data_IF_092056178505
#
_entry.id   IF_092056178505
#
_cell.length_a   1.000
_cell.length_b   1.000
_cell.length_c   1.000
_cell.angle_alpha   90.00
_cell.angle_beta   90.00
_cell.angle_gamma   90.00
#
_symmetry.space_group_name_H-M   'P 1'
#
loop_
_entity.id
_entity.type
_entity.pdbx_description
1 polymer ?
#
# COMPACT_ATOMS: atom_id res chain seq x y z
N UNK A 1 -2.53 -12.88 8.92
CA UNK A 1 -1.08 -12.59 9.06
C UNK A 1 -0.38 -11.74 7.88
N UNK A 2 -1.46 -13.09 6.83
CA UNK A 2 -0.65 -12.34 5.21
C UNK A 2 -0.82 -11.01 5.24
N UNK A 3 -2.25 -10.58 5.08
CA UNK A 3 -2.75 -9.22 4.67
C UNK A 3 -2.25 -8.34 5.21
N UNK A 4 -1.89 -8.13 6.54
CA UNK A 4 -1.25 -7.19 7.60
C UNK A 4 0.38 -6.74 6.66
N UNK A 5 0.87 -7.69 6.49
CA UNK A 5 2.57 -7.81 5.63
C UNK A 5 2.59 -7.47 4.06
N UNK A 6 1.86 -7.97 3.39
CA UNK A 6 1.52 -7.68 2.21
C UNK A 6 1.02 -5.59 2.41
N UNK A 7 0.30 -5.29 3.14
CA UNK A 7 0.14 -3.73 3.42
C UNK A 7 0.96 -3.18 3.54
N UNK A 8 1.62 -3.70 4.96
CA UNK A 8 3.33 -3.19 4.92
C UNK A 8 4.59 -3.21 4.13
N UNK A 9 4.81 -3.71 3.08
CA UNK A 9 5.42 -4.48 2.04
C UNK A 9 4.74 -3.44 0.69
N UNK A 10 3.91 -3.04 0.80
CA UNK A 10 3.28 -2.47 -0.71
C UNK A 10 3.05 -0.90 -0.20
N UNK A 11 3.07 -0.48 1.07
CA UNK A 11 3.19 0.71 1.39
C UNK A 11 4.61 1.27 1.54
N UNK A 12 6.01 0.31 1.67
CA UNK A 12 7.34 0.59 1.86
C UNK A 12 7.79 1.05 0.02
N UNK A 13 6.69 0.09 -0.79
CA UNK A 13 7.37 -0.06 -2.17
C UNK A 13 7.26 1.56 -2.70
N UNK A 14 5.97 1.72 -2.15
CA UNK A 14 4.84 3.19 -3.06
C UNK A 14 6.04 4.01 -2.56
N UNK A 15 6.39 4.20 -1.07
CA UNK A 15 6.83 5.70 -0.34
C UNK A 15 8.21 5.56 -0.37
N UNK A 16 9.55 4.49 -0.92
CA UNK A 16 9.86 4.70 -1.35
C UNK A 16 10.75 4.38 -2.84
N UNK A 17 9.62 4.77 -3.68
CA UNK A 17 9.81 4.50 -4.96
C UNK A 17 10.52 5.42 -5.68
N UNK A 18 10.72 6.81 -4.98
CA UNK A 18 11.45 7.98 -5.81
C UNK A 18 12.53 8.40 -4.61
N UNK A 19 12.68 7.75 -3.68
CA UNK A 19 14.29 7.32 -2.80
C UNK A 19 13.80 8.20 -1.69
N UNK A 20 12.98 9.07 -0.98
CA UNK A 20 12.84 9.80 0.27
C UNK A 20 11.01 9.73 0.77
N UNK A 21 11.77 9.24 2.03
CA UNK A 21 10.15 9.21 2.72
C UNK A 21 9.85 10.54 3.65
N UNK A 22 8.61 11.16 3.56
CA UNK A 22 8.32 12.30 3.99
C UNK A 22 7.87 11.69 6.12
N UNK A 23 7.67 12.83 6.38
CA UNK A 23 7.09 12.42 7.50
C UNK A 23 5.35 12.56 6.81
N UNK A 24 5.07 12.94 6.47
CA UNK A 24 3.43 13.07 5.95
C UNK A 24 3.15 11.77 5.35
N UNK A 25 4.07 11.26 4.74
CA UNK A 25 3.68 9.24 4.18
C UNK A 25 3.65 8.72 5.10
N UNK A 26 4.91 8.88 6.19
CA UNK A 26 4.80 7.91 7.49
C UNK A 26 4.14 7.88 8.64
N UNK A 27 2.97 9.26 8.44
CA UNK A 27 1.93 9.52 9.43
C UNK A 27 0.80 8.78 8.59
N UNK A 28 0.39 8.76 7.23
CA UNK A 28 -0.17 7.85 6.59
C UNK A 28 -0.01 6.70 6.56
N UNK A 29 1.04 6.16 6.78
CA UNK A 29 1.10 4.45 7.08
C UNK A 29 0.70 4.08 7.90
N UNK A 30 0.56 4.89 9.35
CA UNK A 30 1.03 4.81 10.81
C UNK A 30 -1.18 4.79 10.63
N UNK A 31 -1.73 5.60 10.29
CA UNK A 31 -3.49 5.42 10.10
C UNK A 31 -3.89 4.80 9.12
N UNK A 32 -3.47 4.05 8.08
CA UNK A 32 -3.41 2.91 7.29
C UNK A 32 -3.54 1.57 8.46
N UNK A 33 -2.79 1.43 9.33
CA UNK A 33 -2.37 0.49 9.93
C UNK A 33 -3.56 0.06 11.09
N UNK A 34 -3.68 1.26 12.02
CA UNK A 34 -4.95 1.56 12.57
C UNK A 34 -6.43 1.33 11.93
N UNK A 35 -6.84 1.88 10.71
CA UNK A 35 -7.87 1.67 10.42
C UNK A 35 -7.98 0.36 9.61
N UNK A 36 -6.94 -0.18 9.37
CA UNK A 36 -6.79 -1.89 8.92
C UNK A 36 -6.51 -2.38 10.32
N UNK A 37 -6.94 -2.17 12.11
CA UNK A 37 -6.64 -2.92 13.22
C UNK A 37 -5.49 -3.77 13.06
N UNK A 38 -4.37 -3.01 12.49
CA UNK A 38 -3.11 -3.52 12.97
C UNK A 38 -2.86 -2.63 13.64
N UNK A 39 -1.31 -3.56 13.93
CA UNK A 39 -0.93 -2.97 15.60
C UNK A 39 0.58 -2.39 14.99
N UNK A 40 0.70 -1.39 15.54
CA UNK A 40 1.64 -0.17 14.95
C UNK A 40 3.57 -1.28 15.27
N UNK A 41 3.75 -2.18 15.75
CA UNK A 41 4.86 -2.49 15.86
C UNK A 41 4.85 -3.81 14.73
N UNK A 42 3.75 -4.21 13.88
CA UNK A 42 3.91 -5.05 12.83
C UNK A 42 4.54 -4.01 11.41
N UNK A 43 4.39 -2.88 11.71
CA UNK A 43 4.68 -1.82 10.16
C UNK A 43 6.11 -1.44 10.47
N UNK A 44 6.98 -1.44 11.81
CA UNK A 44 8.08 -0.78 11.91
C UNK A 44 9.00 -2.02 11.59
N UNK A 45 8.45 -3.56 12.41
CA UNK A 45 9.19 -4.50 12.06
C UNK A 45 9.23 -4.90 10.29
N UNK A 46 8.30 -4.96 9.51
CA UNK A 46 8.28 -5.11 8.19
C UNK A 46 8.98 -4.41 7.39
N UNK A 47 9.15 -3.09 8.18
CA UNK A 47 9.91 -1.84 7.16
C UNK A 47 11.50 -1.91 7.08
N UNK A 48 12.00 -2.89 8.42
CA UNK A 48 13.14 -2.90 8.51
C UNK A 48 13.76 -3.87 7.78
N UNK A 49 12.63 -5.12 7.68
CA UNK A 49 13.25 -6.04 6.52
C UNK A 49 13.00 -6.08 5.16
N UNK A 50 12.15 -5.05 4.76
CA UNK A 50 12.10 -4.34 3.65
C UNK A 50 12.87 -3.62 2.50
N UNK A 51 13.76 -2.60 4.10
CA UNK A 51 15.07 -2.31 3.78
C UNK A 51 15.84 -3.39 3.21
N UNK A 52 16.48 -4.47 3.28
CA UNK A 52 17.46 -5.29 3.52
C UNK A 52 16.98 -5.88 1.76
N UNK A 53 16.23 -5.65 1.19
CA UNK A 53 15.82 -6.18 0.05
C UNK A 53 15.75 -5.27 -0.97
N UNK A 54 16.58 -6.06 -2.20
CA UNK A 54 16.75 -5.47 -3.43
C UNK A 54 14.82 -4.40 -4.19
N UNK A 55 14.82 -3.82 -4.89
CA UNK A 55 13.81 -3.53 -5.22
C UNK A 55 12.27 -4.41 -6.22
N UNK A 56 13.58 -5.14 -6.87
CA UNK A 56 12.99 -6.38 -7.57
C UNK A 56 12.46 -7.38 -6.54
N UNK A 57 13.43 -7.55 -5.82
CA UNK A 57 12.76 -8.95 -4.68
C UNK A 57 11.86 -8.60 -3.72
N UNK A 58 11.38 -7.25 -3.55
CA UNK A 58 10.35 -6.71 -2.98
C UNK A 58 9.34 -6.27 -3.84
N UNK A 59 8.97 -6.34 -4.80
CA UNK A 59 8.04 -6.61 -5.51
C UNK A 59 7.69 -7.61 -6.14
N UNK A 60 8.73 -8.72 -6.43
CA UNK A 60 8.00 -9.78 -6.18
C UNK A 60 7.73 -10.45 -5.33
N UNK A 61 8.45 -10.26 -3.93
CA UNK A 61 7.70 -11.07 -2.63
C UNK A 61 6.25 -10.12 -2.75
N UNK A 62 5.95 -8.50 -3.20
CA UNK A 62 5.00 -8.47 -2.94
C UNK A 62 3.32 -9.18 -3.68
N UNK A 63 3.90 -9.40 -5.15
CA UNK A 63 3.12 -10.21 -6.11
C UNK A 63 2.88 -11.41 -5.31
N UNK A 64 3.98 -12.12 -5.01
CA UNK A 64 3.55 -13.51 -4.42
C UNK A 64 2.86 -13.19 -3.06
N UNK A 65 2.62 -12.41 -2.42
CA UNK A 65 1.97 -11.75 -1.30
C UNK A 65 0.64 -11.61 -1.37
N UNK A 66 0.35 -11.03 -2.54
CA UNK A 66 -0.80 -10.92 -2.72
C UNK A 66 -1.28 -11.28 -3.96
N UNK A 67 -0.96 -12.89 -4.31
CA UNK A 67 -1.83 -13.79 -4.71
C UNK A 67 -1.82 -14.54 -3.59
N UNK A 68 -1.24 -14.61 -2.39
CA UNK A 68 -2.20 -15.83 -1.38
C UNK A 68 -3.43 -15.00 -0.71
N UNK A 69 -3.59 -13.75 -1.13
CA UNK A 69 -4.86 -13.45 -0.60
C UNK A 69 -5.98 -13.50 -1.02
N UNK A 70 -7.12 -13.86 -1.04
CA UNK A 70 -8.24 -13.54 -1.06
C UNK A 70 -9.06 -12.43 -1.75
N UNK A 71 -9.51 -12.68 -2.64
CA UNK A 71 -9.99 -11.37 -4.24
C UNK A 71 -9.99 -9.20 -3.48
N UNK A 72 -10.70 -10.35 -2.02
CA UNK A 72 -11.31 -8.93 -1.16
C UNK A 72 -10.20 -8.16 -0.81
N UNK A 73 -9.29 -9.15 -0.36
CA UNK A 73 -8.12 -8.02 0.08
C UNK A 73 -7.33 -7.58 -0.70
N UNK A 74 -6.72 -8.46 -2.15
CA UNK A 74 -6.46 -8.32 -2.59
C UNK A 74 -6.28 -6.73 -3.25
N UNK A 75 -8.19 -6.83 -3.55
CA UNK A 75 -8.48 -5.50 -4.15
C UNK A 75 -7.99 -4.00 -3.49
N UNK A 76 -8.24 -4.23 -1.93
CA UNK A 76 -8.09 -3.15 -0.87
C UNK A 76 -6.90 -3.89 -0.65
N UNK A 77 -5.74 -4.11 -0.66
CA UNK A 77 -4.45 -3.73 -0.81
C UNK A 77 -3.61 -2.74 -2.18
N UNK A 78 -4.49 -3.38 -2.96
CA UNK A 78 -4.37 -2.35 -4.14
C UNK A 78 -4.95 -0.76 -3.70
N UNK A 79 -6.17 -0.59 -3.47
CA UNK A 79 -6.87 0.50 -3.07
C UNK A 79 -6.01 1.60 -1.98
N UNK A 80 -5.54 0.92 -1.35
CA UNK A 80 -4.42 1.67 -0.46
C UNK A 80 -3.14 1.51 -1.59
N UNK A 81 -2.41 1.21 -2.10
CA UNK A 81 -1.38 1.90 -3.53
C UNK A 81 -2.09 2.95 -3.47
N UNK A 82 -3.09 3.09 -4.57
CA UNK A 82 -3.15 3.88 -4.91
C UNK A 82 -3.48 4.96 -4.48
N UNK A 83 -4.01 5.11 -3.03
CA UNK A 83 -4.28 6.24 -2.13
C UNK A 83 -2.88 6.78 -1.50
N UNK A 84 -2.37 5.75 -1.60
CA UNK A 84 -0.63 5.80 -1.02
C UNK A 84 0.00 6.77 -1.53
N UNK A 85 0.53 6.56 -3.64
CA UNK A 85 0.70 6.94 -4.20
C UNK A 85 0.17 8.87 -4.64
N UNK A 86 -1.09 9.06 -3.96
CA UNK A 86 -1.58 10.31 -4.24
C UNK A 86 -1.63 11.35 -3.14
N UNK A 87 -0.79 10.63 -1.99
CA UNK A 87 -0.71 11.45 -0.88
C UNK A 87 -0.37 13.53 -1.28
N UNK A 88 1.19 13.05 -2.03
CA UNK A 88 1.91 14.18 -2.06
C UNK A 88 1.37 14.69 -3.53
N UNK A 89 0.20 14.74 -4.01
CA UNK A 89 -0.78 15.54 -4.34
C UNK A 89 0.05 15.78 -5.72
N UNK A 90 1.03 14.58 -6.50
CA UNK A 90 1.06 14.35 -7.61
C UNK A 90 1.73 12.86 -7.23
N UNK A 91 1.12 11.86 -7.90
CA UNK A 91 1.78 10.45 -8.15
C UNK A 91 2.77 10.55 -8.90
N UNK A 92 3.77 10.19 -8.64
CA UNK A 92 5.28 10.54 -9.56
C UNK A 92 4.99 9.57 -10.85
N UNK A 93 5.63 9.49 -11.60
CA UNK A 93 5.71 8.55 -12.69
C UNK A 93 6.05 7.14 -12.06
N UNK A 94 7.27 7.08 -11.43
CA UNK A 94 7.78 6.04 -10.66
C UNK A 94 6.89 5.09 -10.09
N UNK A 95 6.16 5.73 -9.33
CA UNK A 95 4.99 5.17 -8.01
C UNK A 95 3.68 4.20 -9.09
N UNK A 96 3.21 5.02 -10.06
CA UNK A 96 2.65 5.03 -11.05
C UNK A 96 2.86 3.53 -12.12
N UNK A 97 4.29 3.29 -12.47
CA UNK A 97 4.71 2.57 -12.72
C UNK A 97 5.34 1.19 -11.81
N UNK A 98 5.23 1.02 -10.54
CA UNK A 98 5.57 0.18 -9.54
C UNK A 98 3.97 -0.56 -9.51
N UNK A 99 2.65 0.52 -9.41
CA UNK A 99 1.52 -0.31 -9.54
C UNK A 99 0.95 -0.47 -10.61
N UNK A 100 1.30 -0.22 -11.91
CA UNK A 100 0.64 -0.62 -12.79
C UNK A 100 1.65 -2.34 -13.25
N UNK A 101 2.79 -2.55 -12.56
CA UNK A 101 3.31 -4.18 -12.90
C UNK A 101 3.22 -4.64 -12.05
N UNK A 102 2.68 -4.38 -10.87
CA UNK A 102 1.52 -5.21 -10.01
C UNK A 102 0.13 -5.30 -10.43
N UNK A 103 -0.18 -4.42 -11.16
CA UNK A 103 -1.95 -4.84 -11.43
C UNK A 103 -1.31 -5.54 -12.86
N UNK A 104 -0.53 -5.80 -13.50
CA UNK A 104 -0.15 -6.71 -14.77
C UNK A 104 -0.15 -8.13 -14.34
N UNK A 105 0.13 -8.35 -13.24
CA UNK A 105 -0.06 -9.74 -12.87
C UNK A 105 -0.71 -10.02 -11.80
N UNK A 106 -2.00 -9.32 -11.41
CA UNK A 106 -3.11 -9.50 -10.85
C UNK A 106 -4.06 -9.98 -12.16
N UNK A 107 -4.10 -10.81 -12.69
CA UNK A 107 -4.71 -11.17 -13.94
C UNK A 107 -6.40 -11.12 -14.07
N UNK A 108 -7.03 -10.61 -13.03
CA UNK A 108 -8.53 -11.09 -12.79
C UNK A 108 -9.37 -9.76 -11.55
N UNK A 109 -8.48 -8.44 -11.09
CA UNK A 109 -9.33 -7.53 -10.80
C UNK A 109 -10.34 -6.68 -11.18
N UNK A 110 -11.56 -6.78 -11.07
CA UNK A 110 -11.95 -5.42 -11.87
C UNK A 110 -11.57 -3.91 -11.23
N UNK A 111 -11.16 -3.10 -12.14
CA UNK A 111 -10.57 -2.09 -11.87
C UNK A 111 -11.37 -1.17 -11.08
N UNK A 112 -12.83 -1.36 -11.17
CA UNK A 112 -14.12 -1.05 -10.98
C UNK A 112 -14.78 -1.13 -9.16
N UNK A 113 -13.99 -2.16 -8.89
CA UNK A 113 -13.88 -2.70 -7.49
C UNK A 113 -12.85 -2.36 -6.83
N UNK A 114 -11.74 -1.83 -7.77
CA UNK A 114 -10.86 -1.09 -6.64
C UNK A 114 -10.77 0.43 -6.64
N UNK A 115 -11.25 0.76 -7.79
CA UNK A 115 -12.01 2.37 -7.68
C UNK A 115 -12.73 2.64 -6.44
N UNK A 116 -13.89 1.41 -6.13
CA UNK A 116 -14.78 1.87 -5.35
C UNK A 116 -14.31 1.86 -3.77
N UNK A 117 -13.38 0.77 -3.73
CA UNK A 117 -12.90 0.31 -2.01
C UNK A 117 -11.62 1.73 -2.26
N UNK A 118 -10.74 2.32 -3.04
CA UNK A 118 -10.07 3.42 -2.95
C UNK A 118 -11.27 4.43 -2.31
N UNK A 119 -12.12 4.71 -3.10
CA UNK A 119 -13.62 6.38 -2.51
C UNK A 119 -13.74 5.77 -1.20
N UNK A 120 -13.97 4.66 -1.14
CA UNK A 120 -14.14 4.55 0.34
C UNK A 120 -13.10 4.22 1.39
N UNK A 121 -11.94 3.77 1.20
CA UNK A 121 -10.93 4.29 2.06
C UNK A 121 -10.66 5.59 1.96
N UNK A 122 -10.29 6.61 1.36
CA UNK A 122 -10.05 7.63 0.98
C UNK A 122 -11.15 8.84 2.25
N UNK A 123 -12.09 8.74 2.07
CA UNK A 123 -13.20 9.13 3.12
C UNK A 123 -13.27 8.47 3.83
N UNK A 124 -13.09 7.28 4.93
CA UNK A 124 -12.01 7.26 5.79
C UNK A 124 -10.63 7.70 6.59
N UNK A 125 -10.30 7.61 5.67
CA UNK A 125 -8.74 8.25 5.94
C UNK A 125 -9.22 9.87 6.19
N UNK A 126 -9.55 10.79 5.66
CA UNK A 126 -9.89 11.97 5.60
C UNK A 126 -10.33 12.17 7.06
N UNK A 127 -11.96 11.16 7.16
CA UNK A 127 -12.64 11.62 8.81
C UNK A 127 -11.78 11.58 9.77
N UNK A 128 -10.37 10.40 9.62
CA UNK A 128 -9.55 10.13 10.80
C UNK A 128 -8.43 11.23 11.07
N UNK A 129 -8.31 11.95 9.69
CA UNK A 129 -7.13 13.14 9.76
C UNK A 129 -8.18 14.32 10.80
N UNK A 130 -9.36 14.12 10.94
CA UNK A 130 -10.18 15.53 11.07
C UNK A 130 -10.28 14.84 12.46
N UNK A 131 -10.49 14.13 13.17
CA UNK A 131 -10.60 13.34 14.25
C UNK A 131 -8.92 13.59 15.28
N UNK A 132 -7.96 14.06 14.94
CA UNK A 132 -6.26 13.74 15.50
C UNK A 132 -5.94 15.11 15.51
#
# INVERSE_FOLDING_TARGET
MDYALTICRLYYLIIHADGDVTESEWRVGKQIMKLEGLADDILETELAKCRLLSKTELIDLCIASLNRLTTKYQIRSLAWMYIVSEIDWAVDKTERFVIDQILANMVKLPHSEIALVESELSSNLISFQELV
#
